data_IF_414684512638
#
_entry.id   IF_414684512638
#
_cell.length_a   1.000
_cell.length_b   1.000
_cell.length_c   1.000
_cell.angle_alpha   90.00
_cell.angle_beta   90.00
_cell.angle_gamma   90.00
#
_symmetry.space_group_name_H-M   'P 1'
#
loop_
_entity.id
_entity.type
_entity.pdbx_description
1 polymer ?
#
# COMPACT_ATOMS: atom_id res chain seq x y z
N UNK A 1 11.76 10.67 -5.39
CA UNK A 1 11.06 10.99 -3.90
C UNK A 1 11.11 9.06 -3.86
N UNK A 2 12.16 8.06 -2.63
CA UNK A 2 11.55 6.89 -2.39
C UNK A 2 10.30 7.19 -2.03
N UNK A 3 9.29 6.44 -2.51
CA UNK A 3 7.80 5.92 -2.45
C UNK A 3 7.84 4.82 -0.87
N UNK A 4 8.81 4.40 -0.80
CA UNK A 4 8.73 3.72 0.23
C UNK A 4 8.43 3.97 1.86
N UNK A 5 6.87 3.67 1.84
CA UNK A 5 6.09 4.35 3.21
C UNK A 5 6.04 3.15 4.02
N UNK A 6 6.28 3.55 5.76
CA UNK A 6 6.18 2.50 6.52
C UNK A 6 5.56 3.13 8.11
N UNK A 7 4.55 2.33 7.91
CA UNK A 7 3.79 3.08 9.24
C UNK A 7 3.65 1.75 10.27
N UNK A 8 3.70 2.61 11.20
CA UNK A 8 3.01 1.71 12.97
C UNK A 8 1.59 1.08 12.94
N UNK A 9 1.08 0.02 13.59
CA UNK A 9 0.14 -0.47 13.53
C UNK A 9 -0.78 0.48 14.70
N UNK A 10 -0.42 1.00 15.13
CA UNK A 10 -0.78 2.32 16.28
C UNK A 10 -1.56 3.50 15.33
N UNK A 11 -1.38 3.81 14.25
CA UNK A 11 -1.88 4.35 13.23
C UNK A 11 -2.80 4.25 12.52
N UNK A 12 -3.28 2.86 12.54
CA UNK A 12 -4.61 2.55 11.77
C UNK A 12 -5.45 2.36 12.43
N UNK A 13 -6.83 3.43 12.82
CA UNK A 13 -7.88 3.05 13.75
C UNK A 13 -9.00 1.80 13.85
N UNK A 14 -8.66 1.44 12.27
CA UNK A 14 -9.68 0.31 11.55
C UNK A 14 -9.32 -0.83 11.58
N UNK A 15 -7.64 -0.58 11.30
CA UNK A 15 -6.68 -2.08 10.72
C UNK A 15 -6.85 -1.82 9.53
N UNK A 16 -7.55 -0.79 9.08
CA UNK A 16 -7.60 -0.34 7.40
C UNK A 16 -6.87 0.60 6.30
N UNK A 17 -6.23 -0.32 5.57
CA UNK A 17 -5.33 1.03 4.97
C UNK A 17 -6.44 2.07 3.59
N UNK A 18 -6.04 2.88 2.94
CA UNK A 18 -6.83 3.79 2.19
C UNK A 18 -5.60 3.71 1.63
N UNK A 19 -5.73 3.37 0.45
CA UNK A 19 -4.49 3.33 -0.96
C UNK A 19 -5.06 4.29 -2.09
N UNK A 20 -4.88 5.74 -2.78
CA UNK A 20 -5.22 6.53 -3.51
C UNK A 20 -4.69 6.05 -4.73
N UNK A 21 -3.50 5.45 -4.52
CA UNK A 21 -2.35 5.20 -6.48
C UNK A 21 -3.51 4.82 -7.62
N UNK A 22 -2.93 5.07 -8.64
CA UNK A 22 -3.81 4.16 -9.45
C UNK A 22 -2.98 3.18 -10.20
N UNK A 23 -1.66 3.10 -9.48
CA UNK A 23 -1.20 2.13 -9.82
C UNK A 23 -0.99 1.20 -8.78
N UNK A 24 -0.92 -0.44 -8.92
CA UNK A 24 -0.48 -1.43 -8.25
C UNK A 24 0.98 -1.13 -7.18
N UNK A 25 0.80 -1.39 -5.84
CA UNK A 25 1.83 -1.14 -5.04
C UNK A 25 1.64 -2.33 -4.16
N UNK A 26 3.27 -2.82 -3.54
CA UNK A 26 2.92 -3.94 -2.49
C UNK A 26 2.98 -3.15 -1.10
N UNK A 27 2.03 -3.89 -0.13
CA UNK A 27 1.83 -3.97 1.03
C UNK A 27 2.44 -4.97 1.96
N UNK A 28 3.33 -5.08 2.65
CA UNK A 28 4.02 -5.96 3.61
C UNK A 28 3.63 -5.19 4.96
N UNK A 29 3.10 -6.36 5.77
CA UNK A 29 2.46 -6.25 7.16
C UNK A 29 3.74 -7.29 7.64
N UNK A 30 4.86 -7.01 8.53
CA UNK A 30 5.84 -7.52 9.49
C UNK A 30 5.89 -7.22 10.63
N UNK A 31 6.64 -7.97 11.34
CA UNK A 31 6.56 -8.28 12.96
C UNK A 31 7.90 -8.22 13.17
N UNK A 32 8.74 -7.40 13.85
CA UNK A 32 10.13 -7.76 14.24
C UNK A 32 10.82 -8.30 12.76
N UNK A 33 10.70 -7.64 11.83
CA UNK A 33 10.88 -7.52 10.41
C UNK A 33 10.82 -8.77 9.64
N UNK A 34 9.89 -9.67 10.28
CA UNK A 34 9.74 -11.12 9.88
C UNK A 34 8.15 -10.60 9.29
N UNK A 35 8.20 -10.89 7.68
CA UNK A 35 7.16 -10.76 6.77
C UNK A 35 5.57 -11.87 7.17
N UNK A 36 4.84 -10.83 7.53
CA UNK A 36 3.58 -11.50 8.58
C UNK A 36 2.72 -11.87 6.84
N UNK A 37 2.16 -11.02 6.27
CA UNK A 37 1.62 -10.86 5.07
C UNK A 37 2.14 -10.17 4.05
N UNK A 38 1.73 -10.19 2.96
CA UNK A 38 2.60 -9.86 1.72
C UNK A 38 0.75 -9.66 -0.02
N UNK A 39 0.27 -9.06 -0.07
CA UNK A 39 -0.67 -8.45 -0.96
C UNK A 39 -0.32 -7.32 -1.88
N UNK A 40 -0.60 -7.32 -2.69
CA UNK A 40 -0.51 -6.07 -3.94
C UNK A 40 -1.50 -5.40 -4.26
N UNK A 41 -1.58 -4.10 -4.34
CA UNK A 41 -3.13 -3.42 -4.74
C UNK A 41 -3.49 -3.64 -5.96
N UNK A 42 -4.87 -2.94 -6.20
CA UNK A 42 -5.34 -2.94 -7.70
C UNK A 42 -5.59 -1.58 -7.46
N UNK A 43 -5.98 -0.85 -8.33
CA UNK A 43 -6.14 0.63 -8.78
C UNK A 43 -7.65 0.78 -8.22
N UNK A 44 -8.53 0.01 -9.20
CA UNK A 44 -9.76 0.24 -8.75
C UNK A 44 -10.61 -0.35 -7.33
N UNK A 45 -9.53 -0.73 -6.38
CA UNK A 45 -9.62 -1.09 -5.23
C UNK A 45 -8.90 -0.44 -3.95
N UNK A 46 -9.50 1.07 -3.34
CA UNK A 46 -9.27 2.12 -2.39
C UNK A 46 -9.01 1.50 -0.95
N UNK A 47 -9.66 0.56 -0.59
CA UNK A 47 -9.77 0.07 0.57
C UNK A 47 -9.12 -1.32 1.00
N UNK A 48 -8.14 -1.68 1.77
CA UNK A 48 -7.65 -3.02 2.24
C UNK A 48 -7.63 -3.15 3.49
N UNK A 49 -8.60 -4.20 3.89
CA UNK A 49 -8.64 -4.99 5.37
C UNK A 49 -7.45 -5.22 6.03
N UNK A 50 -6.77 -5.13 7.24
CA UNK A 50 -5.90 -5.65 7.55
C UNK A 50 -6.18 -6.36 8.93
N UNK A 51 -7.66 -6.10 9.09
CA UNK A 51 -7.76 -6.58 10.42
C UNK A 51 -7.53 -8.24 11.04
N UNK A 52 -7.71 -8.83 10.08
CA UNK A 52 -7.34 -10.72 10.04
C UNK A 52 -5.46 -10.82 10.67
N UNK A 53 -4.77 -9.52 10.63
CA UNK A 53 -3.26 -10.05 10.81
C UNK A 53 -2.94 -8.79 11.89
N UNK A 54 -3.34 -7.88 11.80
CA UNK A 54 -2.81 -6.27 12.05
C UNK A 54 -3.04 -6.05 13.52
N UNK A 55 -1.89 -6.04 14.95
CA UNK A 55 -1.79 -6.47 16.22
C UNK A 55 -0.73 -4.57 16.38
N UNK A 56 -0.78 -4.65 17.32
CA UNK A 56 -0.33 -3.33 18.04
C UNK A 56 1.30 -3.55 17.80
N UNK A 57 2.08 -4.48 17.54
CA UNK A 57 3.48 -5.00 17.60
C UNK A 57 3.83 -4.79 16.01
N UNK A 58 2.92 -4.60 15.27
CA UNK A 58 3.27 -4.91 13.35
C UNK A 58 3.52 -3.43 13.00
N UNK A 59 4.24 -3.63 11.61
CA UNK A 59 4.62 -2.34 10.99
C UNK A 59 3.63 -2.40 9.52
N UNK A 60 3.14 -1.80 8.77
CA UNK A 60 3.03 -2.22 7.42
C UNK A 60 4.07 -1.32 6.48
N UNK A 61 4.67 -1.66 5.66
CA UNK A 61 5.32 -0.82 4.44
C UNK A 61 4.59 -0.98 3.50
N UNK A 62 4.59 -0.01 2.74
CA UNK A 62 4.04 0.43 1.42
C UNK A 62 5.06 0.71 0.14
N UNK A 63 5.31 -0.15 -0.56
CA UNK A 63 6.46 -0.27 -1.66
C UNK A 63 5.71 -0.17 -3.16
N UNK A 64 6.66 0.64 -3.72
CA UNK A 64 6.42 0.29 -5.19
C UNK A 64 7.29 -1.18 -5.67
N UNK A 65 6.02 -1.47 -6.86
CA UNK A 65 6.69 -2.83 -7.20
C UNK A 65 7.72 -2.72 -8.41
N UNK A 66 9.04 -3.05 -8.51
CA UNK A 66 9.78 -2.75 -9.62
C UNK A 66 9.30 -2.87 -10.56
N UNK A 67 9.64 -1.89 -11.47
CA UNK A 67 9.61 -2.88 -13.11
C UNK A 67 8.25 -2.79 -13.66
N UNK A 68 7.37 -2.22 -12.84
CA UNK A 68 5.78 -2.20 -13.24
C UNK A 68 6.00 -0.65 -14.26
N UNK A 69 5.45 -0.64 -15.30
CA UNK A 69 5.49 -0.11 -16.30
C UNK A 69 3.62 0.32 -16.22
N UNK A 70 3.53 1.36 -15.83
CA UNK A 70 2.02 2.24 -15.88
C UNK A 70 1.80 3.06 -17.34
N UNK A 71 0.96 2.65 -17.79
CA UNK A 71 0.68 3.54 -18.83
C UNK A 71 0.29 4.63 -18.53
N UNK A 72 0.62 5.81 -18.86
CA UNK A 72 0.25 6.92 -19.24
C UNK A 72 -0.09 7.32 -20.08
N UNK A 73 -1.63 8.30 -20.09
CA UNK A 73 -2.60 8.98 -21.02
C UNK A 73 -2.86 10.30 -20.91
N UNK A 74 -1.45 10.50 -21.50
CA UNK A 74 -2.02 12.53 -21.26
C UNK A 74 -3.25 13.02 -22.16
N UNK A 75 -4.50 13.45 -21.50
CA UNK A 75 -5.48 13.97 -21.83
C UNK A 75 -5.21 15.41 -22.21
N UNK A 76 -5.00 15.91 -23.49
CA UNK A 76 -4.57 17.38 -23.83
C UNK A 76 -6.17 17.93 -24.23
N UNK A 77 -6.57 18.71 -23.07
CA UNK A 77 -7.96 19.49 -23.71
C UNK A 77 -7.47 20.94 -24.24
N UNK A 78 -7.83 21.02 -25.63
CA UNK A 78 -7.46 22.17 -26.11
C UNK A 78 -8.70 22.98 -25.60
N UNK A 79 -8.17 23.98 -24.86
CA UNK A 79 -9.63 24.77 -24.36
C UNK A 79 -9.88 25.81 -26.03
#
# INVERSE_FOLDING_TARGET
MPFDMTIAASEFKEKKLKVLASIPLQILVKQDDQLVKELTTKPDQMLYDLSDVLTDDHVVEVKLIPGHVVEFYPVVNAL
#
